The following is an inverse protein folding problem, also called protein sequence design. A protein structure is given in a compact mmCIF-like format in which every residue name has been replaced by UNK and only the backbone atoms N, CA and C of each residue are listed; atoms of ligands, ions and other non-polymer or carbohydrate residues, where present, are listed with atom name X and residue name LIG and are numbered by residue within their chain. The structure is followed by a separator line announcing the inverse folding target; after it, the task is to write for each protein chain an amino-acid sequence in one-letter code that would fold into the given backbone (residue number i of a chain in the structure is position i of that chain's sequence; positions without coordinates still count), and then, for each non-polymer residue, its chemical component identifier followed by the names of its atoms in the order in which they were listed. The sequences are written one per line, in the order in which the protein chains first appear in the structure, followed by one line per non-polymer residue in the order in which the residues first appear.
data_IF_944074694406
#
_entry.id   IF_944074694406
#
_cell.length_a   1.000
_cell.length_b   1.000
_cell.length_c   1.000
_cell.angle_alpha   90.00
_cell.angle_beta   90.00
_cell.angle_gamma   90.00
#
_symmetry.space_group_name_H-M   'P 1'
#
loop_
_entity.id
_entity.type
_entity.pdbx_description
1 polymer ?
#
# COMPACT_ATOMS: atom_id res chain seq x y z
N UNK A 1 2.38 16.83 6.06
CA UNK A 1 3.67 17.45 5.41
C UNK A 1 4.95 17.43 6.07
N UNK A 2 6.38 17.15 5.79
CA UNK A 2 7.06 17.01 6.20
C UNK A 2 7.92 18.64 6.46
N UNK A 3 7.47 19.23 5.84
CA UNK A 3 7.82 20.61 5.99
C UNK A 3 6.84 21.78 6.14
N UNK A 4 7.01 22.96 7.24
CA UNK A 4 6.17 23.95 6.85
C UNK A 4 6.58 25.01 5.68
N UNK A 5 5.21 25.57 5.15
CA UNK A 5 5.23 26.84 4.25
C UNK A 5 5.83 27.75 4.93
N UNK A 6 6.45 28.36 4.88
CA UNK A 6 6.46 29.73 5.32
C UNK A 6 6.64 31.02 3.99
N UNK A 7 6.24 32.28 4.47
CA UNK A 7 6.32 33.51 3.76
C UNK A 7 6.33 34.60 4.39
N UNK A 8 7.53 35.68 4.21
CA UNK A 8 7.83 36.37 4.44
C UNK A 8 7.45 37.71 4.10
N UNK A 9 7.10 38.68 4.49
CA UNK A 9 6.93 40.12 3.51
C UNK A 9 8.66 41.32 4.10
N UNK A 10 9.02 41.48 2.90
CA UNK A 10 10.10 42.29 3.56
C UNK A 10 10.31 43.33 2.35
N UNK A 11 11.15 44.19 3.13
CA UNK A 11 11.66 45.42 2.48
C UNK A 11 12.65 45.66 1.59
N UNK A 12 13.46 44.55 2.42
CA UNK A 12 14.79 44.54 2.32
C UNK A 12 15.02 43.35 0.90
N UNK A 13 15.00 43.75 -0.10
CA UNK A 13 15.05 42.25 -1.08
C UNK A 13 15.98 41.39 -0.67
N UNK A 14 15.39 40.17 -0.94
CA UNK A 14 15.74 38.56 -0.72
C UNK A 14 15.85 38.03 -2.22
N UNK A 15 17.32 37.30 -2.03
CA UNK A 15 17.48 36.69 -3.44
C UNK A 15 17.01 35.68 -3.37
N UNK A 16 16.73 34.71 -4.70
CA UNK A 16 16.48 33.32 -4.70
C UNK A 16 17.96 32.43 -3.81
N UNK A 17 17.64 31.79 -2.96
CA UNK A 17 18.65 30.84 -2.49
C UNK A 17 19.44 31.50 -1.27
N UNK A 18 18.42 32.30 -0.91
CA UNK A 18 18.75 32.95 0.54
C UNK A 18 18.46 32.41 1.57
N UNK A 19 19.75 32.23 2.80
CA UNK A 19 19.12 31.43 3.88
C UNK A 19 18.30 32.40 4.78
N UNK A 20 17.11 32.60 5.13
CA UNK A 20 16.53 33.28 6.35
C UNK A 20 15.92 32.58 7.76
N UNK A 21 16.33 33.18 8.56
CA UNK A 21 16.31 32.35 10.34
C UNK A 21 16.11 33.79 10.92
N UNK A 22 15.44 33.27 11.59
CA UNK A 22 14.50 33.92 12.74
C UNK A 22 13.64 33.39 14.13
N UNK A 23 13.57 34.23 14.64
CA UNK A 23 12.21 33.44 15.79
C UNK A 23 10.77 34.16 16.00
N UNK A 24 10.02 33.73 15.75
CA UNK A 24 8.69 34.02 16.17
C UNK A 24 8.05 33.53 17.59
N UNK A 25 8.27 34.32 18.60
CA UNK A 25 7.97 34.08 20.08
C UNK A 25 8.85 32.85 20.55
N UNK A 26 8.69 31.34 20.69
CA UNK A 26 9.74 30.49 21.03
C UNK A 26 9.72 29.64 19.93
N UNK A 27 8.79 30.03 18.60
CA UNK A 27 9.15 29.70 17.45
C UNK A 27 10.51 29.70 16.68
N UNK A 28 11.85 28.89 16.45
CA UNK A 28 12.74 29.24 15.60
C UNK A 28 12.57 28.65 14.47
N UNK A 29 12.70 29.70 12.76
CA UNK A 29 12.31 29.01 11.97
C UNK A 29 13.44 29.43 11.03
N UNK A 30 13.93 28.79 10.28
CA UNK A 30 14.69 28.68 9.45
C UNK A 30 14.54 28.45 8.00
N UNK A 31 14.32 29.27 6.54
CA UNK A 31 13.97 28.59 4.99
C UNK A 31 15.19 28.86 4.04
N UNK A 32 15.20 28.33 3.11
CA UNK A 32 15.47 29.33 2.07
C UNK A 32 14.55 29.38 1.23
N UNK A 33 14.63 30.42 0.25
CA UNK A 33 14.13 31.62 -0.44
C UNK A 33 14.13 30.73 -1.70
N UNK A 34 12.97 30.19 -2.03
CA UNK A 34 12.32 29.74 -3.10
C UNK A 34 11.49 30.52 -4.29
N UNK A 35 10.90 31.35 -3.76
CA UNK A 35 10.32 31.91 -4.52
C UNK A 35 10.21 33.63 -4.03
N UNK A 36 10.69 34.57 -4.96
CA UNK A 36 10.04 35.91 -4.52
C UNK A 36 8.89 36.76 -5.33
N UNK A 37 7.67 37.64 -4.90
CA UNK A 37 7.41 38.42 -5.94
C UNK A 37 7.42 39.19 -5.27
N UNK A 38 7.69 40.99 -6.39
CA UNK A 38 7.81 42.23 -5.77
C UNK A 38 6.47 43.33 -6.31
N UNK A 39 5.80 43.90 -5.25
CA UNK A 39 5.49 44.98 -5.62
C UNK A 39 5.59 46.10 -4.93
N UNK A 40 6.22 47.07 -5.75
CA UNK A 40 6.61 48.47 -4.71
C UNK A 40 7.80 48.04 -4.77
N UNK A 41 8.00 48.71 -3.23
CA UNK A 41 8.99 48.54 -2.31
C UNK A 41 8.75 47.06 -1.27
N UNK A 42 7.95 46.36 -1.37
CA UNK A 42 7.73 45.43 -0.87
C UNK A 42 7.71 43.85 -1.73
N UNK A 43 8.45 43.07 -1.09
CA UNK A 43 8.72 41.70 -1.62
C UNK A 43 8.27 40.91 -0.58
N UNK A 44 7.54 39.97 -0.77
CA UNK A 44 6.55 38.99 -0.80
C UNK A 44 7.81 37.76 -0.81
N UNK A 45 8.29 36.76 0.23
CA UNK A 45 9.48 35.85 -0.10
C UNK A 45 8.59 34.05 0.44
N UNK A 46 8.50 33.42 -0.55
CA UNK A 46 8.64 32.27 0.12
C UNK A 46 9.36 31.21 -0.13
N UNK A 47 9.50 30.25 1.17
CA UNK A 47 10.19 28.68 0.66
C UNK A 47 9.70 27.78 1.95
N UNK A 48 10.49 26.76 2.09
CA UNK A 48 10.62 25.76 2.71
C UNK A 48 12.08 25.43 3.56
N UNK A 49 11.87 24.79 4.76
CA UNK A 49 13.21 24.56 5.57
C UNK A 49 14.27 24.14 4.72
N UNK A 50 15.57 24.57 4.24
CA UNK A 50 17.00 24.63 4.03
C UNK A 50 17.53 23.46 3.29
N UNK A 51 16.91 22.65 4.44
CA UNK A 51 17.05 20.99 3.71
C UNK A 51 15.80 20.03 2.55
N UNK A 52 15.44 21.14 1.66
CA UNK A 52 14.53 20.38 0.52
C UNK A 52 15.37 19.59 -0.31
N UNK A 53 16.79 20.01 -0.34
CA UNK A 53 17.61 19.42 -1.70
C UNK A 53 17.93 18.13 -1.21
N UNK A 54 17.94 17.72 0.29
CA UNK A 54 18.39 17.07 1.00
C UNK A 54 16.75 15.46 0.81
N UNK A 55 15.83 15.69 0.95
CA UNK A 55 14.68 15.07 1.36
C UNK A 55 14.68 14.39 -0.43
N UNK A 56 14.91 15.43 -1.25
CA UNK A 56 14.90 14.88 -2.28
C UNK A 56 16.35 14.03 -3.01
N UNK A 57 17.08 14.06 -2.25
CA UNK A 57 18.07 13.35 -2.95
C UNK A 57 17.66 11.87 -2.36
N UNK A 58 18.37 10.63 -3.17
CA UNK A 58 18.70 9.79 -3.16
C UNK A 58 18.83 8.83 -1.98
N UNK A 59 18.40 8.29 -1.33
CA UNK A 59 18.13 7.43 0.03
C UNK A 59 19.64 6.51 -0.62
N UNK A 60 20.71 6.26 0.71
CA UNK A 60 21.85 5.56 0.34
C UNK A 60 21.48 4.63 1.98
N UNK A 61 20.46 4.04 2.12
CA UNK A 61 19.99 2.80 3.20
C UNK A 61 20.27 1.86 2.86
N UNK A 62 21.16 0.87 3.76
CA UNK A 62 21.64 -0.42 3.55
C UNK A 62 21.50 -1.32 4.79
N UNK A 63 19.88 -1.15 5.31
CA UNK A 63 19.48 -2.07 5.81
C UNK A 63 17.75 -3.31 5.58
N UNK A 64 18.53 -4.59 5.47
CA UNK A 64 18.01 -5.47 5.02
C UNK A 64 16.46 -5.36 5.55
N UNK A 65 16.27 -5.32 7.34
CA UNK A 65 15.47 -5.05 8.00
C UNK A 65 15.55 -4.50 9.79
N UNK A 66 14.42 -3.78 9.92
CA UNK A 66 14.82 -3.50 11.43
C UNK A 66 13.68 -2.81 11.69
N UNK A 67 13.65 -2.09 13.09
CA UNK A 67 12.33 -1.77 13.78
C UNK A 67 12.91 -0.46 13.54
N UNK A 68 11.45 0.95 13.08
CA UNK A 68 11.40 1.86 12.99
C UNK A 68 12.06 2.93 13.56
N UNK A 69 12.75 2.45 15.01
CA UNK A 69 13.38 3.42 15.68
C UNK A 69 15.03 3.23 14.77
N UNK A 70 15.18 2.39 14.14
CA UNK A 70 16.48 2.17 13.23
C UNK A 70 16.57 3.24 12.43
N UNK A 71 15.59 2.91 11.55
CA UNK A 71 15.13 3.89 10.35
C UNK A 71 15.20 5.52 10.72
N UNK A 72 14.50 5.88 11.72
CA UNK A 72 14.30 6.58 12.33
C UNK A 72 15.84 7.81 12.50
N UNK A 73 16.56 6.61 13.18
CA UNK A 73 17.89 7.36 13.70
C UNK A 73 18.95 7.31 12.51
N UNK A 74 18.68 6.30 11.50
CA UNK A 74 19.70 6.53 10.04
C UNK A 74 19.25 7.87 9.14
N UNK A 75 18.09 8.47 8.67
CA UNK A 75 17.33 8.97 8.42
C UNK A 75 17.70 10.58 9.39
N UNK A 76 17.94 10.48 10.38
CA UNK A 76 18.45 11.75 11.27
C UNK A 76 19.64 11.98 10.81
N UNK A 77 20.71 10.87 11.06
CA UNK A 77 21.83 11.15 10.87
C UNK A 77 21.99 11.87 9.59
N UNK A 78 21.52 10.66 8.56
CA UNK A 78 21.90 11.44 7.51
C UNK A 78 21.76 12.61 6.88
N UNK A 79 20.38 13.26 7.57
CA UNK A 79 19.99 14.62 7.25
C UNK A 79 20.75 15.61 8.37
N UNK A 80 21.58 15.35 8.93
CA UNK A 80 22.33 15.93 10.07
C UNK A 80 21.33 16.36 11.60
N UNK A 81 20.50 16.00 11.87
CA UNK A 81 19.20 16.34 12.30
C UNK A 81 19.45 15.46 13.84
N UNK A 82 19.06 16.05 14.92
CA UNK A 82 18.77 15.65 16.08
C UNK A 82 17.34 14.69 16.50
N UNK A 83 17.01 13.47 16.28
CA UNK A 83 15.85 12.89 16.42
C UNK A 83 15.13 13.03 17.74
N UNK A 84 14.10 13.20 17.61
CA UNK A 84 12.86 13.48 18.70
C UNK A 84 11.99 11.92 18.44
N UNK A 85 11.52 11.37 18.90
CA UNK A 85 10.76 9.96 18.84
C UNK A 85 10.35 9.60 19.20
N UNK A 86 8.71 9.99 19.42
CA UNK A 86 7.50 9.58 20.35
C UNK A 86 6.73 8.63 19.46
N UNK A 87 7.00 7.41 19.50
CA UNK A 87 6.24 6.21 18.50
C UNK A 87 6.03 4.94 19.07
N UNK A 88 4.93 4.28 18.34
CA UNK A 88 5.99 3.01 18.43
C UNK A 88 6.57 2.51 17.54
N UNK A 89 7.49 1.08 18.10
CA UNK A 89 8.67 0.71 17.44
C UNK A 89 8.42 -0.71 16.53
N UNK A 90 7.73 -0.41 15.90
CA UNK A 90 6.79 -1.32 15.05
C UNK A 90 8.03 -1.87 13.71
N UNK A 91 8.03 -2.53 12.92
CA UNK A 91 8.83 -3.60 11.92
C UNK A 91 7.99 -3.45 10.31
N UNK A 92 8.48 -2.37 9.28
CA UNK A 92 8.05 -2.36 8.46
C UNK A 92 8.11 -3.78 7.44
N UNK A 93 7.15 -4.39 6.45
CA UNK A 93 6.97 -5.15 5.52
C UNK A 93 8.27 -4.79 4.49
N UNK A 94 7.96 -3.61 4.38
CA UNK A 94 8.61 -3.80 2.72
C UNK A 94 9.70 -3.40 3.30
N UNK A 95 10.82 -3.62 1.97
CA UNK A 95 12.17 -4.22 1.90
C UNK A 95 13.05 -2.63 1.52
N UNK A 96 13.57 -1.92 1.48
CA UNK A 96 13.69 -0.64 0.94
C UNK A 96 15.87 -0.55 0.50
N UNK A 97 16.31 -1.52 0.86
CA UNK A 97 17.57 -1.34 -0.06
C UNK A 97 17.53 -1.04 -1.53
N UNK A 98 18.09 -0.51 -1.60
CA UNK A 98 18.39 0.20 -3.20
C UNK A 98 16.77 0.88 -3.41
N UNK A 99 16.26 0.99 -3.18
CA UNK A 99 15.15 1.60 -3.65
C UNK A 99 15.24 3.10 -4.67
N UNK A 100 16.16 3.38 -4.39
CA UNK A 100 16.10 4.94 -5.05
C UNK A 100 15.56 5.84 -4.79
N UNK A 101 14.71 5.80 -3.57
CA UNK A 101 13.89 6.60 -3.45
C UNK A 101 14.44 7.42 -2.69
N UNK A 102 13.58 8.94 -2.63
CA UNK A 102 14.04 9.88 -1.90
C UNK A 102 13.74 9.84 -0.36
N UNK A 103 14.17 10.56 0.44
CA UNK A 103 13.90 10.73 1.94
C UNK A 103 12.54 11.37 2.18
N UNK A 104 12.30 12.22 1.56
CA UNK A 104 10.21 12.53 1.17
C UNK A 104 9.66 11.03 1.39
N UNK A 105 9.93 10.36 -0.06
CA UNK A 105 8.97 9.14 -0.40
C UNK A 105 9.45 8.21 1.00
N UNK A 106 10.38 8.00 1.12
CA UNK A 106 10.54 6.56 2.55
C UNK A 106 10.16 7.37 3.44
N UNK A 107 10.02 8.47 4.22
CA UNK A 107 9.65 8.87 5.52
C UNK A 107 7.73 8.62 5.16
N UNK A 108 7.20 8.80 4.31
CA UNK A 108 5.43 8.81 3.39
C UNK A 108 5.50 7.00 3.42
N UNK A 109 6.56 6.65 3.30
CA UNK A 109 6.11 5.04 3.27
C UNK A 109 6.09 4.34 4.13
N UNK A 110 6.78 4.57 5.34
CA UNK A 110 7.40 4.47 6.80
C UNK A 110 5.89 4.73 7.42
N UNK A 111 5.79 5.56 7.21
CA UNK A 111 4.67 6.72 8.19
C UNK A 111 2.78 7.06 7.48
N UNK A 112 3.13 7.07 6.25
CA UNK A 112 2.18 7.96 6.10
C UNK A 112 0.37 6.71 6.02
N UNK A 113 0.98 5.77 6.03
CA UNK A 113 0.00 4.79 6.34
C UNK A 113 -0.87 4.78 7.47
N UNK A 114 -0.52 5.20 9.09
CA UNK A 114 -0.73 5.75 9.45
C UNK A 114 -2.34 6.52 9.90
N UNK A 115 -2.02 7.54 8.59
CA UNK A 115 -3.43 8.53 8.25
C UNK A 115 -4.37 7.55 8.43
N UNK A 116 -4.51 6.10 7.75
CA UNK A 116 -5.73 5.11 8.02
C UNK A 116 -6.57 5.10 9.81
N UNK A 117 -5.48 5.45 10.40
CA UNK A 117 -6.00 5.14 11.58
C UNK A 117 -5.70 6.73 12.34
N UNK A 118 -6.57 7.92 12.48
CA UNK A 118 -6.05 8.78 12.45
C UNK A 118 -6.12 9.09 14.13
N UNK A 119 -6.46 8.58 14.89
CA UNK A 119 -6.19 8.19 16.34
C UNK A 119 -4.77 7.85 17.07
N UNK A 120 -3.95 7.31 15.79
CA UNK A 120 -2.66 7.00 16.35
C UNK A 120 -1.77 7.56 14.92
N UNK A 121 -2.08 8.58 14.00
CA UNK A 121 -1.26 9.03 12.79
C UNK A 121 0.29 9.51 13.69
N UNK A 122 1.30 9.12 12.86
CA UNK A 122 2.51 9.93 13.32
C UNK A 122 2.38 10.92 12.36
N UNK A 123 2.58 11.83 13.38
CA UNK A 123 3.23 13.26 12.12
C UNK A 123 4.76 13.30 12.18
N UNK A 124 5.47 13.58 11.21
CA UNK A 124 6.95 13.64 10.99
C UNK A 124 7.02 14.87 10.80
N UNK A 125 7.66 15.76 11.18
CA UNK A 125 8.27 17.15 10.60
C UNK A 125 9.56 18.06 11.19
N UNK A 126 10.02 18.88 9.89
CA UNK A 126 11.26 18.90 11.30
C UNK A 126 11.23 20.38 11.49
N UNK A 127 11.94 20.90 12.52
CA UNK A 127 11.90 21.84 13.34
C UNK A 127 13.61 22.30 13.92
N UNK A 128 13.93 23.40 12.96
CA UNK A 128 15.18 23.88 13.25
C UNK A 128 16.28 22.77 12.82
N UNK A 129 16.98 22.58 14.06
CA UNK A 129 17.80 21.35 13.69
C UNK A 129 17.67 19.83 14.73
N UNK A 130 16.28 19.91 14.55
CA UNK A 130 15.48 18.36 15.32
C UNK A 130 14.11 18.34 13.89
N UNK A 131 14.50 16.28 13.99
CA UNK A 131 13.60 15.86 13.50
C UNK A 131 12.32 15.37 14.39
N UNK A 132 11.16 15.47 13.97
CA UNK A 132 10.12 15.24 15.16
C UNK A 132 9.57 14.18 14.42
N UNK A 133 9.27 12.92 15.20
CA UNK A 133 8.50 12.01 14.93
C UNK A 133 7.12 11.39 16.24
N UNK A 134 6.29 11.85 15.96
CA UNK A 134 5.83 11.94 16.99
C UNK A 134 4.15 11.40 16.58
N UNK A 135 4.00 10.18 17.08
CA UNK A 135 2.57 9.37 17.74
C UNK A 135 1.33 10.15 18.44
N UNK A 136 0.21 10.55 17.67
CA UNK A 136 -0.60 11.10 18.44
C UNK A 136 -0.96 10.13 19.80
N UNK A 137 -0.94 10.74 20.86
CA UNK A 137 -1.08 10.00 22.15
C UNK A 137 0.40 10.01 23.13
N UNK A 138 1.08 10.30 22.51
CA UNK A 138 2.57 9.99 22.52
C UNK A 138 3.22 11.45 23.13
N UNK A 139 2.18 12.20 22.71
CA UNK A 139 2.90 13.66 23.25
C UNK A 139 3.33 14.09 24.29
N UNK A 140 4.26 14.63 24.87
CA UNK A 140 5.38 14.88 26.07
C UNK A 140 4.47 15.99 27.21
N UNK A 141 3.88 16.58 26.61
CA UNK A 141 2.94 17.48 27.08
C UNK A 141 1.67 17.55 27.00
N UNK A 142 0.74 18.51 27.51
CA UNK A 142 -0.67 19.57 27.21
C UNK A 142 -0.49 20.61 27.51
N UNK A 143 -1.16 21.76 26.20
CA UNK A 143 -1.25 23.10 26.30
C UNK A 143 -2.79 23.40 26.54
N UNK A 144 -2.69 24.39 27.26
CA UNK A 144 -4.41 24.63 27.85
C UNK A 144 -4.72 26.17 27.18
N UNK A 145 -5.23 26.34 25.84
CA UNK A 145 -5.78 27.40 24.85
C UNK A 145 -7.06 28.10 25.53
N UNK A 146 -7.82 27.36 26.50
CA UNK A 146 -9.41 27.76 26.59
C UNK A 146 -9.11 29.35 27.26
N UNK A 147 -7.77 30.17 27.89
CA UNK A 147 -7.86 31.51 27.84
C UNK A 147 -7.79 32.22 27.28
N UNK A 148 -6.58 31.67 25.98
CA UNK A 148 -6.24 32.51 25.10
C UNK A 148 -7.47 33.34 24.14
N UNK A 149 -7.03 34.54 23.50
CA UNK A 149 -8.00 35.57 23.37
C UNK A 149 -8.50 35.15 21.50
N UNK A 150 -9.54 34.38 21.67
CA UNK A 150 -10.14 33.96 20.22
C UNK A 150 -11.38 34.04 20.06
N UNK A 151 -11.88 34.06 18.43
CA UNK A 151 -12.76 34.16 18.03
C UNK A 151 -13.70 32.87 18.45
N UNK A 152 -15.08 32.78 18.25
CA UNK A 152 -15.70 31.84 18.01
C UNK A 152 -15.77 30.74 17.72
N UNK A 153 -15.06 29.41 18.37
CA UNK A 153 -15.14 28.12 17.50
C UNK A 153 -15.90 27.94 16.91
N UNK A 154 -15.53 26.77 15.38
CA UNK A 154 -16.62 26.08 15.26
C UNK A 154 -16.43 24.30 15.22
N UNK A 155 -17.05 24.12 15.64
CA UNK A 155 -17.32 22.59 16.34
C UNK A 155 -18.42 22.20 15.37
N UNK A 156 -17.36 20.83 15.18
CA UNK A 156 -18.12 19.80 13.64
C UNK A 156 -17.72 18.46 14.81
N UNK A 157 -19.17 17.63 14.06
CA UNK A 157 -19.11 16.03 14.80
C UNK A 157 -19.50 15.62 13.74
N UNK A 158 -18.99 14.54 13.90
CA UNK A 158 -19.68 13.18 13.07
C UNK A 158 -19.16 11.54 13.67
N UNK A 159 -20.19 10.70 13.61
CA UNK A 159 -20.04 9.46 14.21
C UNK A 159 -19.07 8.60 13.16
N UNK A 160 -17.94 7.78 13.14
CA UNK A 160 -17.23 7.41 12.79
C UNK A 160 -17.67 5.42 12.74
N UNK A 161 -17.59 5.21 11.87
CA UNK A 161 -17.90 3.66 11.59
C UNK A 161 -16.42 3.09 11.14
N UNK A 162 -16.12 2.08 11.60
CA UNK A 162 -14.91 1.41 11.18
C UNK A 162 -15.11 -0.25 10.76
N UNK A 163 -16.39 -0.60 11.25
CA UNK A 163 -16.73 -1.98 10.96
C UNK A 163 -18.54 -2.48 10.43
N UNK A 164 -18.85 -3.05 9.51
CA UNK A 164 -19.84 -3.48 9.76
C UNK A 164 -20.44 -4.98 10.35
N UNK A 165 -21.73 -5.56 10.77
CA UNK A 165 -21.71 -6.30 11.50
C UNK A 165 -22.88 -6.92 10.03
N UNK A 166 -22.32 -8.15 9.60
CA UNK A 166 -23.02 -8.81 8.14
C UNK A 166 -23.58 -10.22 8.94
N UNK A 167 -24.64 -10.86 8.60
CA UNK A 167 -25.34 -11.73 9.53
C UNK A 167 -24.63 -13.08 8.94
N UNK A 168 -23.85 -12.88 8.05
CA UNK A 168 -22.96 -14.53 7.82
C UNK A 168 -21.01 -13.77 7.79
N UNK A 169 -21.04 -15.01 9.20
CA UNK A 169 -20.06 -14.49 10.33
C UNK A 169 -18.62 -15.18 9.40
N UNK A 170 -18.17 -15.53 8.09
CA UNK A 170 -16.84 -15.56 8.14
C UNK A 170 -16.18 -15.33 7.19
N UNK A 171 -15.78 -13.89 7.44
CA UNK A 171 -14.89 -12.71 7.07
C UNK A 171 -13.72 -12.41 8.21
N UNK A 172 -12.43 -12.88 7.68
CA UNK A 172 -11.34 -12.81 8.37
C UNK A 172 -10.97 -11.13 7.76
N UNK A 173 -11.08 -10.19 8.92
CA UNK A 173 -10.99 -8.56 8.99
C UNK A 173 -10.46 -8.10 9.57
N UNK A 174 -9.51 -8.70 9.92
CA UNK A 174 -8.16 -8.91 10.91
C UNK A 174 -7.47 -7.42 10.28
N UNK A 175 -6.72 -6.24 10.82
CA UNK A 175 -5.08 -6.01 10.16
C UNK A 175 -4.58 -6.91 9.77
N UNK A 176 -3.99 -7.10 8.85
CA UNK A 176 -2.83 -7.89 7.58
C UNK A 176 -2.07 -7.44 7.05
N UNK A 177 -0.74 -7.71 6.64
CA UNK A 177 0.15 -7.67 5.68
C UNK A 177 0.73 -7.87 4.26
N UNK A 178 0.87 -8.04 2.83
CA UNK A 178 1.50 -8.92 2.38
C UNK A 178 1.92 -9.97 2.36
N UNK A 179 3.08 -9.56 3.10
CA UNK A 179 4.37 -10.74 3.29
C UNK A 179 3.82 -12.25 3.93
N UNK A 180 3.41 -11.76 4.66
CA UNK A 180 3.16 -12.90 6.11
C UNK A 180 1.74 -13.65 5.64
N UNK A 181 1.16 -13.54 5.03
CA UNK A 181 -0.30 -14.15 4.76
C UNK A 181 -0.16 -14.38 2.89
N UNK A 182 0.82 -15.26 2.39
CA UNK A 182 0.48 -16.05 0.97
C UNK A 182 -1.26 -16.72 2.01
N UNK A 183 -2.41 -16.21 0.45
CA UNK A 183 -3.71 -16.61 0.52
C UNK A 183 -3.41 -18.02 0.78
N UNK A 184 -4.94 -18.62 1.91
CA UNK A 184 -4.41 -19.64 1.80
C UNK A 184 -5.19 -20.26 0.10
N UNK A 185 -5.27 -20.36 -0.58
CA UNK A 185 -5.53 -21.04 -2.14
C UNK A 185 -6.32 -22.01 -1.98
N UNK A 186 -7.48 -21.24 -2.53
CA UNK A 186 -8.70 -22.41 -2.88
C UNK A 186 -8.92 -23.76 -2.77
N UNK A 187 -9.15 -24.75 -2.36
CA UNK A 187 -9.70 -25.73 -2.71
C UNK A 187 -10.67 -26.33 -2.52
N UNK A 188 -11.18 -26.81 -3.53
CA UNK A 188 -12.87 -27.17 -3.51
C UNK A 188 -13.24 -27.04 -4.98
N UNK A 189 -14.52 -27.70 -4.87
CA UNK A 189 -15.08 -28.06 -6.22
C UNK A 189 -16.98 -26.62 -6.39
N UNK A 190 -16.84 -26.05 -7.75
CA UNK A 190 -17.35 -25.27 -7.73
C UNK A 190 -18.26 -25.67 -8.74
N UNK A 191 -20.00 -25.87 -8.26
CA UNK A 191 -20.45 -26.53 -9.73
C UNK A 191 -21.87 -25.81 -9.49
N UNK A 192 -22.31 -25.94 -11.03
CA UNK A 192 -23.32 -25.01 -11.45
C UNK A 192 -23.73 -25.97 -12.29
N UNK A 193 -24.97 -26.60 -12.30
CA UNK A 193 -25.82 -27.23 -13.18
C UNK A 193 -24.89 -28.53 -13.51
N UNK A 194 -24.86 -28.89 -14.69
CA UNK A 194 -23.97 -29.65 -15.17
C UNK A 194 -22.15 -29.52 -15.36
N UNK A 195 -22.01 -28.10 -14.91
CA UNK A 195 -20.77 -27.31 -15.05
C UNK A 195 -19.64 -27.52 -13.92
N UNK A 196 -18.71 -28.04 -13.88
CA UNK A 196 -18.09 -28.16 -12.31
C UNK A 196 -16.61 -27.57 -12.70
N UNK A 197 -15.84 -26.59 -11.81
CA UNK A 197 -14.28 -26.84 -11.88
C UNK A 197 -13.98 -26.76 -10.10
N UNK A 198 -12.89 -27.86 -10.41
CA UNK A 198 -12.26 -28.04 -8.89
C UNK A 198 -10.87 -27.59 -8.48
N UNK A 199 -10.86 -26.64 -7.94
CA UNK A 199 -9.68 -26.80 -6.95
C UNK A 199 -8.44 -27.08 -6.37
N UNK A 200 -7.30 -27.53 -6.43
CA UNK A 200 -6.51 -27.27 -5.39
C UNK A 200 -5.27 -26.71 -5.47
N UNK A 201 -4.88 -25.70 -4.13
CA UNK A 201 -4.55 -25.13 -3.73
C UNK A 201 -4.36 -23.90 -4.87
N UNK A 202 -5.61 -23.25 -5.16
CA UNK A 202 -5.93 -21.87 -6.16
C UNK A 202 -5.64 -22.86 -7.83
N UNK A 203 -4.98 -23.69 -7.71
CA UNK A 203 -4.64 -24.11 -9.19
C UNK A 203 -5.83 -24.97 -9.59
N UNK A 204 -6.75 -24.49 -10.88
CA UNK A 204 -7.76 -25.69 -11.31
C UNK A 204 -7.27 -27.00 -12.00
N UNK A 205 -7.76 -28.26 -11.37
CA UNK A 205 -7.06 -29.62 -11.89
C UNK A 205 -7.97 -30.65 -12.27
N UNK A 206 -9.11 -29.77 -11.99
CA UNK A 206 -10.42 -30.91 -13.31
C UNK A 206 -11.62 -29.89 -13.57
N UNK A 207 -12.10 -29.57 -14.92
CA UNK A 207 -13.27 -29.11 -15.00
C UNK A 207 -14.15 -30.02 -15.62
N UNK A 208 -15.64 -30.05 -15.42
CA UNK A 208 -16.90 -30.68 -16.05
C UNK A 208 -17.43 -29.33 -17.28
N UNK A 209 -17.63 -29.77 -18.60
CA UNK A 209 -18.18 -28.69 -19.31
C UNK A 209 -19.90 -29.76 -20.28
N UNK A 210 -20.48 -29.23 -20.18
CA UNK A 210 -21.72 -29.69 -21.05
C UNK A 210 -21.25 -30.86 -22.47
N UNK A 211 -20.26 -30.31 -23.00
CA UNK A 211 -19.30 -31.27 -23.91
C UNK A 211 -18.23 -32.09 -23.52
N UNK A 212 -17.85 -32.21 -22.32
CA UNK A 212 -16.29 -33.48 -21.47
C UNK A 212 -16.06 -32.88 -20.28
N UNK A 213 -15.18 -33.14 -20.21
CA UNK A 213 -14.32 -33.30 -19.11
C UNK A 213 -12.67 -32.83 -19.28
N UNK A 214 -11.92 -32.47 -18.65
CA UNK A 214 -10.56 -31.52 -18.58
C UNK A 214 -10.19 -32.05 -17.07
N UNK A 215 -8.67 -32.66 -17.71
CA UNK A 215 -7.59 -32.50 -16.26
C UNK A 215 -6.57 -31.67 -16.69
N UNK A 216 -6.31 -30.93 -15.40
CA UNK A 216 -4.82 -30.21 -15.29
C UNK A 216 -3.73 -31.27 -14.29
N UNK A 217 -2.71 -31.17 -14.85
CA UNK A 217 -1.69 -31.54 -13.74
C UNK A 217 -0.76 -30.57 -13.98
N UNK A 218 -0.20 -30.34 -12.19
CA UNK A 218 1.26 -29.25 -12.53
C UNK A 218 2.39 -29.78 -11.96
N UNK A 219 3.55 -29.08 -12.39
CA UNK A 219 4.64 -28.89 -11.55
C UNK A 219 4.85 -28.33 -11.17
N UNK A 220 4.93 -28.12 -9.73
CA UNK A 220 5.45 -26.66 -8.87
C UNK A 220 3.81 -25.74 -9.31
N UNK A 221 4.59 -24.48 -9.90
CA UNK A 221 3.33 -23.62 -10.18
C UNK A 221 2.97 -23.42 -11.75
N UNK A 222 3.80 -24.64 -12.42
CA UNK A 222 3.77 -25.02 -13.90
C UNK A 222 2.31 -25.84 -14.26
N UNK A 223 2.28 -25.47 -15.70
CA UNK A 223 0.83 -26.39 -15.94
C UNK A 223 1.67 -27.76 -16.30
N UNK A 224 1.85 -28.91 -16.32
CA UNK A 224 2.75 -30.05 -17.01
C UNK A 224 1.48 -30.68 -18.15
N UNK A 225 0.27 -30.84 -17.80
CA UNK A 225 -0.20 -31.86 -18.68
C UNK A 225 -1.69 -31.04 -18.88
N UNK A 226 -2.50 -30.98 -19.63
CA UNK A 226 -3.60 -30.45 -19.67
C UNK A 226 -4.29 -32.02 -20.87
N UNK A 227 -5.72 -32.40 -20.03
CA UNK A 227 -6.56 -33.39 -21.14
C UNK A 227 -7.85 -33.50 -20.88
N UNK A 228 -8.10 -33.58 -22.15
CA UNK A 228 -9.41 -33.28 -22.53
C UNK A 228 -10.10 -34.25 -22.86
N UNK A 229 -11.47 -34.67 -22.39
CA UNK A 229 -12.39 -35.55 -23.08
C UNK A 229 -13.50 -35.69 -23.27
N UNK A 230 -13.87 -35.40 -24.62
CA UNK A 230 -14.91 -34.99 -25.09
C UNK A 230 -16.58 -36.09 -25.12
N UNK A 231 -17.28 -35.59 -25.25
CA UNK A 231 -18.82 -36.52 -24.94
C UNK A 231 -18.67 -37.13 -26.40
N UNK A 232 -17.77 -36.91 -27.56
CA UNK A 232 -18.49 -37.73 -28.84
C UNK A 232 -16.79 -38.70 -28.91
N UNK A 233 -16.46 -39.05 -27.48
CA UNK A 233 -15.25 -40.07 -27.19
C UNK A 233 -14.09 -39.80 -27.51
N UNK A 234 -13.51 -38.38 -28.50
CA UNK A 234 -12.55 -37.87 -28.64
C UNK A 234 -12.13 -37.57 -27.56
N UNK A 235 -10.09 -37.65 -27.77
CA UNK A 235 -9.76 -37.42 -26.52
C UNK A 235 -8.28 -36.15 -26.88
N UNK A 236 -8.30 -34.97 -26.59
CA UNK A 236 -7.12 -34.24 -26.63
C UNK A 236 -6.21 -34.28 -25.28
N UNK A 237 -4.95 -34.61 -25.43
CA UNK A 237 -3.68 -34.64 -24.66
C UNK A 237 -2.45 -33.08 -25.14
N UNK A 238 -2.66 -32.46 -24.07
CA UNK A 238 -1.35 -31.29 -24.22
C UNK A 238 -0.32 -31.60 -23.15
N UNK A 239 0.74 -32.46 -23.48
CA UNK A 239 2.16 -31.65 -22.45
C UNK A 239 3.18 -30.72 -22.40
N UNK A 240 3.05 -30.08 -21.54
CA UNK A 240 3.92 -28.86 -21.77
C UNK A 240 5.01 -29.07 -21.07
N UNK A 241 6.45 -29.00 -21.72
CA UNK A 241 7.87 -28.70 -21.59
C UNK A 241 8.64 -27.26 -21.59
N UNK A 242 8.77 -27.18 -19.71
CA UNK A 242 9.48 -26.11 -19.30
C UNK A 242 10.82 -26.26 -19.64
N UNK A 243 11.66 -25.03 -19.89
CA UNK A 243 13.04 -25.02 -19.88
C UNK A 243 13.61 -23.76 -19.10
N UNK A 244 14.67 -23.96 -17.81
CA UNK A 244 15.33 -23.27 -17.16
C UNK A 244 16.42 -22.96 -17.86
N UNK A 245 16.37 -21.60 -17.45
CA UNK A 245 18.25 -20.82 -17.74
C UNK A 245 18.36 -20.66 -16.54
N UNK A 246 19.32 -20.29 -15.95
CA UNK A 246 20.11 -19.55 -14.87
C UNK A 246 19.44 -18.56 -14.02
N UNK A 247 18.25 -17.82 -14.41
CA UNK A 247 17.54 -16.73 -14.50
C UNK A 247 16.37 -16.70 -14.25
N UNK A 248 15.48 -17.84 -15.19
CA UNK A 248 14.51 -17.36 -15.75
C UNK A 248 14.11 -19.31 -16.36
N UNK A 249 12.20 -19.34 -16.30
CA UNK A 249 11.98 -20.45 -16.79
C UNK A 249 11.05 -19.93 -17.57
N UNK A 250 11.26 -20.90 -19.42
CA UNK A 250 10.01 -20.26 -20.62
C UNK A 250 9.60 -21.58 -20.82
N UNK A 251 8.29 -21.53 -21.07
CA UNK A 251 7.67 -22.76 -22.07
C UNK A 251 8.58 -23.05 -23.63
N UNK A 252 9.19 -24.30 -23.29
CA UNK A 252 9.79 -24.72 -24.23
C UNK A 252 8.85 -25.25 -25.28
N UNK A 253 8.35 -26.21 -25.22
CA UNK A 253 7.50 -27.59 -25.93
C UNK A 253 6.29 -27.53 -25.34
N UNK A 254 5.49 -27.44 -26.59
CA UNK A 254 3.84 -27.80 -26.49
C UNK A 254 3.80 -29.16 -27.21
N UNK A 255 3.28 -30.32 -26.49
CA UNK A 255 3.08 -31.59 -27.49
C UNK A 255 1.72 -31.83 -27.44
N UNK A 256 0.76 -31.51 -28.68
CA UNK A 256 -0.63 -32.11 -28.25
C UNK A 256 -1.10 -33.03 -29.17
N UNK A 257 -1.53 -34.32 -28.82
CA UNK A 257 -2.23 -35.32 -29.62
C UNK A 257 -3.88 -35.43 -29.71
N UNK A 258 -4.64 -35.31 -30.24
CA UNK A 258 -5.68 -35.40 -30.71
C UNK A 258 -6.40 -36.72 -31.21
N UNK A 259 -7.37 -37.51 -30.96
CA UNK A 259 -7.81 -38.88 -31.11
C UNK A 259 -9.48 -38.04 -32.30
N UNK A 260 -9.65 -39.22 -32.66
CA UNK A 260 -11.02 -38.59 -33.76
C UNK A 260 -12.14 -39.33 -32.42
N UNK A 261 -13.40 -38.56 -33.44
CA UNK A 261 -14.55 -39.12 -32.51
C UNK A 261 -14.84 -40.47 -32.66
N UNK A 262 -15.60 -41.13 -31.75
CA UNK A 262 -15.57 -42.53 -31.48
C UNK A 262 -17.35 -42.68 -32.20
N UNK A 263 -18.13 -43.20 -33.07
CA UNK A 263 -19.04 -42.98 -33.70
C UNK A 263 -19.84 -44.63 -33.18
N UNK A 264 -19.74 -44.58 -32.32
CA UNK A 264 -20.58 -46.08 -31.46
C UNK A 264 -21.59 -45.50 -31.06
N UNK A 265 -22.82 -44.08 -31.03
CA UNK A 265 -23.61 -44.36 -30.60
C UNK A 265 -23.90 -44.18 -28.95
N UNK A 266 -22.90 -44.06 -28.16
CA UNK A 266 -23.07 -43.81 -27.04
C UNK A 266 -22.65 -42.38 -26.44
N UNK A 267 -22.81 -41.77 -25.22
CA UNK A 267 -22.40 -40.98 -24.31
C UNK A 267 -20.83 -41.18 -23.86
N UNK A 268 -19.91 -40.72 -24.11
CA UNK A 268 -18.55 -41.44 -23.45
C UNK A 268 -18.24 -40.24 -22.03
N UNK A 269 -17.90 -41.05 -21.41
CA UNK A 269 -17.56 -40.53 -20.11
C UNK A 269 -15.91 -40.17 -19.59
N UNK A 270 -15.82 -39.56 -18.67
CA UNK A 270 -14.47 -39.28 -18.03
C UNK A 270 -13.48 -40.77 -17.41
N UNK A 271 -14.22 -42.03 -17.82
CA UNK A 271 -13.56 -43.21 -17.16
C UNK A 271 -13.27 -43.81 -18.72
N UNK A 272 -13.75 -43.36 -19.77
CA UNK A 272 -13.67 -44.22 -21.01
C UNK A 272 -12.79 -43.69 -21.92
N UNK A 273 -11.66 -44.90 -22.11
CA UNK A 273 -10.17 -44.74 -22.72
C UNK A 273 -10.04 -45.56 -24.00
N UNK A 274 -10.53 -46.35 -24.63
CA UNK A 274 -10.60 -47.10 -25.51
C UNK A 274 -10.00 -46.79 -26.96
N UNK A 275 -10.28 -45.13 -26.74
CA UNK A 275 -9.75 -44.47 -28.61
C UNK A 275 -8.33 -44.27 -28.32
N UNK A 276 -7.65 -44.02 -26.87
CA UNK A 276 -6.30 -43.03 -26.69
C UNK A 276 -5.34 -44.02 -27.36
N UNK A 277 -5.85 -45.66 -27.39
CA UNK A 277 -4.73 -46.80 -27.91
C UNK A 277 -5.60 -46.95 -29.30
N UNK A 278 -5.99 -45.94 -30.02
CA UNK A 278 -6.20 -46.32 -31.82
C UNK A 278 -4.90 -45.86 -31.99
N UNK A 279 -4.17 -46.15 -33.73
CA UNK A 279 -3.31 -45.54 -34.23
C UNK A 279 -3.56 -44.39 -35.00
N UNK A 280 -4.73 -44.02 -35.06
CA UNK A 280 -5.45 -42.74 -35.37
C UNK A 280 -5.49 -41.35 -34.59
N UNK A 281 -4.65 -40.69 -34.70
CA UNK A 281 -4.28 -39.23 -33.90
C UNK A 281 -3.71 -38.43 -34.83
N UNK A 282 -4.03 -36.98 -34.88
CA UNK A 282 -3.46 -36.02 -34.89
C UNK A 282 -2.31 -35.73 -34.19
N UNK A 283 -0.86 -35.73 -34.34
CA UNK A 283 0.30 -34.58 -33.35
C UNK A 283 0.35 -33.48 -33.75
N UNK A 284 0.58 -32.70 -32.68
CA UNK A 284 0.36 -31.24 -33.27
C UNK A 284 1.91 -31.10 -32.02
N UNK A 285 2.87 -30.83 -32.39
CA UNK A 285 4.21 -30.04 -31.64
C UNK A 285 4.83 -28.49 -31.64
N UNK A 286 4.41 -27.75 -30.77
CA UNK A 286 4.68 -26.36 -30.81
C UNK A 286 5.96 -25.80 -30.12
N UNK A 287 6.90 -25.34 -30.99
CA UNK A 287 8.51 -25.27 -29.81
C UNK A 287 8.50 -23.50 -29.89
N UNK A 288 9.28 -23.15 -28.66
CA UNK A 288 9.62 -21.67 -28.60
C UNK A 288 10.92 -21.86 -28.31
N UNK A 289 11.82 -21.15 -29.24
CA UNK A 289 13.33 -20.84 -29.13
C UNK A 289 13.49 -19.65 -28.73
N UNK A 290 13.92 -19.27 -27.68
CA UNK A 290 14.24 -17.75 -27.31
C UNK A 290 15.56 -16.88 -28.32
N UNK A 291 15.43 -16.05 -28.98
CA UNK A 291 16.07 -15.10 -29.62
C UNK A 291 17.12 -13.95 -29.47
N UNK A 292 16.68 -13.80 -27.95
CA UNK A 292 17.25 -12.93 -27.47
C UNK A 292 16.36 -11.65 -27.14
N UNK A 293 16.66 -10.93 -26.65
CA UNK A 293 15.84 -9.22 -26.65
C UNK A 293 15.00 -9.11 -26.08
N UNK A 294 14.24 -10.40 -25.18
CA UNK A 294 12.55 -10.50 -25.35
C UNK A 294 11.83 -11.00 -26.79
N UNK A 295 12.64 -11.20 -27.70
CA UNK A 295 12.10 -12.17 -29.14
C UNK A 295 12.36 -13.44 -28.76
N UNK A 296 11.09 -14.28 -29.18
CA UNK A 296 10.83 -15.92 -29.40
C UNK A 296 10.21 -16.11 -30.78
N UNK A 297 10.95 -17.12 -31.62
CA UNK A 297 10.28 -17.79 -32.11
C UNK A 297 10.10 -19.03 -32.22
N UNK A 298 8.11 -19.12 -32.40
CA UNK A 298 7.74 -19.95 -32.74
C UNK A 298 7.44 -20.94 -33.73
N UNK A 299 7.32 -22.28 -33.70
CA UNK A 299 7.67 -23.06 -34.63
C UNK A 299 6.34 -24.49 -34.56
N UNK A 300 5.51 -24.27 -35.51
CA UNK A 300 4.33 -25.73 -35.63
C UNK A 300 4.66 -26.61 -36.16
N UNK A 301 4.65 -27.92 -35.67
CA UNK A 301 4.73 -29.02 -36.44
C UNK A 301 3.33 -29.70 -36.71
N UNK A 302 2.49 -30.51 -36.83
CA UNK A 302 1.50 -31.00 -37.37
C UNK A 302 1.94 -32.68 -38.10
N UNK A 303 1.90 -33.55 -37.62
CA UNK A 303 2.00 -34.97 -38.26
C UNK A 303 3.49 -34.69 -38.60
N UNK A 304 4.83 -34.19 -38.03
CA UNK A 304 6.00 -34.10 -38.67
C UNK A 304 5.83 -33.13 -39.43
N UNK A 305 4.86 -32.61 -40.06
CA UNK A 305 5.29 -31.73 -41.22
C UNK A 305 5.39 -29.75 -40.82
N UNK A 306 6.01 -29.38 -41.56
CA UNK A 306 6.24 -28.07 -40.40
C UNK A 306 4.50 -27.12 -41.01
N UNK A 307 4.46 -26.58 -40.33
CA UNK A 307 2.96 -25.95 -40.74
C UNK A 307 3.01 -24.33 -40.75
N UNK A 308 4.02 -23.76 -39.68
CA UNK A 308 4.01 -22.29 -39.92
C UNK A 308 5.17 -22.46 -38.98
N UNK A 309 5.57 -20.86 -38.83
CA UNK A 309 6.85 -20.31 -37.91
C UNK A 309 6.17 -18.68 -37.78
N UNK A 310 6.41 -18.47 -36.71
CA UNK A 310 5.84 -16.95 -35.88
C UNK A 310 7.11 -16.35 -35.06
N UNK A 311 7.42 -14.71 -35.25
CA UNK A 311 7.95 -14.25 -33.99
C UNK A 311 7.31 -13.63 -33.53
N UNK A 312 7.37 -13.97 -32.25
CA UNK A 312 6.68 -12.64 -31.00
C UNK A 312 7.55 -12.20 -30.09
N UNK A 313 6.85 -11.31 -29.84
CA UNK A 313 7.73 -10.24 -28.72
C UNK A 313 6.94 -11.01 -27.42
N UNK A 314 7.57 -10.79 -26.37
CA UNK A 314 6.88 -11.49 -25.47
C UNK A 314 7.07 -12.89 -24.54
N UNK A 315 7.02 -13.40 -23.42
CA UNK A 315 7.70 -14.89 -22.99
C UNK A 315 6.48 -15.30 -23.30
N UNK A 316 6.53 -16.81 -24.02
CA UNK A 316 5.81 -17.84 -24.17
C UNK A 316 5.61 -18.46 -23.00
N UNK A 317 4.37 -18.58 -22.02
CA UNK A 317 4.18 -19.39 -21.00
C UNK A 317 3.23 -18.22 -19.81
N UNK A 318 2.05 -19.21 -19.50
CA UNK A 318 0.97 -18.52 -19.08
C UNK A 318 1.32 -18.35 -17.22
N UNK A 319 2.38 -18.10 -17.40
CA UNK A 319 2.14 -17.68 -15.77
C UNK A 319 0.83 -17.00 -15.69
N UNK A 320 0.08 -17.42 -14.82
CA UNK A 320 -1.08 -16.93 -13.99
C UNK A 320 -0.50 -15.82 -13.30
N UNK A 321 -0.87 -15.03 -13.78
CA UNK A 321 -0.46 -13.61 -12.68
C UNK A 321 -0.44 -14.04 -11.13
N UNK A 322 0.19 -14.33 -10.19
CA UNK A 322 -0.38 -14.28 -9.05
C UNK A 322 -1.28 -13.37 -8.70
N UNK A 323 -1.01 -11.82 -8.62
CA UNK A 323 -2.16 -10.98 -8.48
C UNK A 323 -3.43 -11.34 -9.26
N UNK A 324 -3.85 -11.97 -10.61
CA UNK A 324 -5.12 -12.38 -11.14
C UNK A 324 -5.30 -13.50 -10.36
N UNK A 325 -4.51 -14.58 -9.91
CA UNK A 325 -4.71 -15.91 -9.14
C UNK A 325 -5.43 -15.23 -7.63
N UNK A 326 -4.95 -14.51 -6.81
CA UNK A 326 -5.13 -13.85 -5.86
C UNK A 326 -6.13 -12.94 -5.78
N UNK A 327 -6.53 -12.27 -6.85
CA UNK A 327 -8.02 -11.44 -7.13
C UNK A 327 -8.94 -12.43 -7.29
N UNK A 328 -8.51 -13.13 -7.67
CA UNK A 328 -9.74 -13.93 -8.84
C UNK A 328 -10.41 -15.06 -7.07
N UNK A 329 -9.34 -15.31 -6.56
CA UNK A 329 -9.56 -16.14 -5.57
C UNK A 329 -10.14 -15.26 -3.94
N UNK A 330 -9.63 -14.28 -3.96
CA UNK A 330 -10.28 -13.26 -3.05
C UNK A 330 -12.15 -13.09 -3.28
N UNK A 331 -12.03 -13.19 -4.59
CA UNK A 331 -13.51 -13.05 -5.37
C UNK A 331 -14.22 -14.25 -4.73
N UNK A 332 -13.89 -15.40 -4.86
CA UNK A 332 -14.26 -16.55 -4.82
C UNK A 332 -14.52 -17.30 -3.21
N UNK A 333 -13.57 -16.83 -2.36
CA UNK A 333 -13.96 -16.83 -1.15
C UNK A 333 -12.92 -17.67 -0.42
N UNK A 334 -11.67 -17.33 -0.86
CA UNK A 334 -10.07 -17.55 -0.40
C UNK A 334 -10.03 -16.82 0.68
N UNK A 335 -9.66 -17.27 1.81
CA UNK A 335 -9.19 -16.45 3.27
C UNK A 335 -8.38 -16.08 3.62
N UNK A 336 -7.69 -14.97 4.50
CA UNK A 336 -5.98 -14.91 4.87
C UNK A 336 -5.71 -15.33 6.47
N UNK A 337 -4.57 -16.42 6.60
CA UNK A 337 -5.04 -17.16 7.69
C UNK A 337 -4.69 -15.85 8.72
N UNK A 338 -5.77 -15.72 9.76
CA UNK A 338 -6.01 -14.60 10.79
C UNK A 338 -6.65 -15.55 11.93
N UNK A 339 -6.16 -15.37 13.03
CA UNK A 339 -6.31 -16.61 13.88
C UNK A 339 -7.88 -16.18 14.71
N UNK A 340 -8.53 -15.63 14.54
CA UNK A 340 -9.88 -15.33 15.10
C UNK A 340 -10.85 -14.89 14.03
N UNK A 341 -11.99 -15.30 13.97
CA UNK A 341 -13.21 -15.12 13.09
C UNK A 341 -13.77 -13.76 14.05
N UNK A 342 -13.31 -13.00 12.98
CA UNK A 342 -14.05 -11.57 13.62
C UNK A 342 -15.49 -11.62 13.52
N UNK A 343 -16.48 -11.11 13.99
CA UNK A 343 -17.84 -11.38 13.56
C UNK A 343 -18.08 -9.94 13.01
N UNK A 344 -17.52 -9.60 12.35
CA UNK A 344 -17.41 -7.97 11.96
C UNK A 344 -16.53 -8.07 10.50
N UNK A 345 -17.21 -7.30 9.41
CA UNK A 345 -16.20 -7.24 8.40
C UNK A 345 -15.37 -5.42 8.48
N UNK A 346 -14.12 -5.63 8.49
CA UNK A 346 -13.85 -3.56 8.33
C UNK A 346 -14.37 -3.05 7.31
N UNK A 347 -14.84 -1.53 7.82
CA UNK A 347 -15.26 -0.36 6.71
C UNK A 347 -13.93 0.36 6.24
N UNK A 348 -12.44 0.01 6.97
CA UNK A 348 -11.63 0.42 6.47
C UNK A 348 -10.63 -0.65 5.94
N UNK A 349 -9.65 -0.07 5.00
CA UNK A 349 -8.69 -0.91 4.29
C UNK A 349 -7.72 -1.23 5.27
N UNK A 350 -7.63 -2.85 5.02
CA UNK A 350 -7.18 -3.60 7.03
C UNK A 350 -5.50 -4.18 6.50
N UNK A 351 -4.95 -3.20 5.62
CA UNK A 351 -4.06 -4.15 4.45
C UNK A 351 -3.26 -2.84 5.31
N UNK A 352 -2.00 -3.33 6.09
CA UNK A 352 -1.02 -2.50 6.64
C UNK A 352 0.71 -2.75 6.38
N UNK A 353 1.51 -2.15 5.97
CA UNK A 353 2.73 -2.16 5.81
C UNK A 353 3.84 -2.91 6.79
N UNK A 354 3.26 -3.30 7.83
CA UNK A 354 3.89 -3.72 9.02
C UNK A 354 4.34 -5.44 9.30
N UNK A 355 4.89 -6.05 9.80
CA UNK A 355 4.93 -7.52 10.21
C UNK A 355 4.87 -7.53 11.57
N UNK A 356 4.56 -8.78 12.15
CA UNK A 356 4.60 -9.45 13.71
C UNK A 356 2.87 -9.23 13.80
N UNK A 357 2.89 -10.23 13.95
CA UNK A 357 1.05 -10.81 14.64
C UNK A 357 0.64 -10.02 15.89
N UNK A 358 1.27 -9.46 16.75
CA UNK A 358 0.92 -8.91 17.94
C UNK A 358 0.99 -7.07 17.73
N UNK A 359 1.56 -7.02 16.39
CA UNK A 359 1.47 -5.40 15.94
C UNK A 359 0.00 -5.13 15.32
N UNK A 360 -0.13 -6.21 14.48
CA UNK A 360 -1.57 -6.14 13.61
C UNK A 360 -2.27 -6.47 14.55
N UNK A 361 -2.75 -7.37 15.57
CA UNK A 361 -3.77 -7.25 16.67
C UNK A 361 -3.65 -6.16 17.36
N UNK A 362 -2.92 -5.32 17.65
CA UNK A 362 -2.95 -4.18 18.04
C UNK A 362 -3.64 -3.04 17.29
N UNK A 363 -3.43 -3.47 16.35
CA UNK A 363 -3.85 -2.37 14.82
C UNK A 363 -5.49 -2.65 14.84
N UNK A 364 -5.80 -3.36 14.94
CA UNK A 364 -7.46 -5.04 14.78
C UNK A 364 -8.27 -3.74 15.98
N UNK A 365 -7.40 -4.10 17.01
CA UNK A 365 -8.16 -2.96 17.89
C UNK A 365 -8.30 -1.93 18.07
N UNK A 366 -7.41 -1.24 17.22
CA UNK A 366 -7.51 0.59 16.96
C UNK A 366 -8.32 0.45 16.27
N UNK A 367 -8.73 -0.23 14.93
CA UNK A 367 -9.51 -0.06 14.07
C UNK A 367 -11.10 -0.58 14.44
N UNK A 368 -11.62 -1.15 15.71
CA UNK A 368 -12.46 -1.41 16.62
C UNK A 368 -13.14 -0.22 17.43
N UNK A 369 -12.08 0.05 18.37
CA UNK A 369 -11.94 1.22 19.10
C UNK A 369 -12.68 2.33 18.39
N UNK A 370 -12.47 2.94 17.09
CA UNK A 370 -12.68 3.59 16.32
C UNK A 370 -14.43 3.31 16.12
N UNK A 371 -14.60 2.67 15.98
CA UNK A 371 -16.31 2.18 15.83
C UNK A 371 -16.94 2.76 15.96
N UNK A 372 -18.11 3.24 15.76
CA UNK A 372 -19.22 4.07 16.71
C UNK A 372 -18.96 5.61 17.75
N UNK A 373 -17.17 5.65 17.42
CA UNK A 373 -16.71 6.94 17.92
C UNK A 373 -17.23 8.06 17.94
N UNK A 374 -17.44 9.58 18.44
CA UNK A 374 -18.15 10.98 18.14
C UNK A 374 -16.68 11.26 18.01
N UNK A 375 -16.28 11.41 16.43
CA UNK A 375 -14.82 12.18 16.11
C UNK A 375 -15.61 13.77 15.83
N UNK A 376 -14.91 14.00 17.24
CA UNK A 376 -15.10 15.94 17.45
C UNK A 376 -14.16 16.47 16.52
N UNK A 377 -14.39 17.78 15.72
CA UNK A 377 -13.32 18.49 14.98
C UNK A 377 -13.31 19.99 15.78
N UNK A 378 -12.64 20.46 16.05
CA UNK A 378 -12.91 21.84 16.64
C UNK A 378 -11.83 23.21 16.04
N UNK A 379 -12.67 24.03 14.93
CA UNK A 379 -11.47 25.24 14.78
C UNK A 379 -11.82 26.31 15.44
N UNK A 380 -10.27 26.73 16.05
CA UNK A 380 -10.65 28.16 16.79
C UNK A 380 -9.32 29.23 15.96
N UNK A 381 -9.74 30.53 16.17
CA UNK A 381 -9.22 31.24 15.49
C UNK A 381 -8.44 32.27 16.99
N UNK A 382 -7.26 31.93 17.00
CA UNK A 382 -6.90 33.14 18.31
C UNK A 382 -6.29 34.23 17.34
N UNK A 383 -6.23 35.25 17.99
CA UNK A 383 -6.39 36.07 18.07
C UNK A 383 -5.67 37.29 19.27
N UNK A 384 -4.12 37.34 19.05
CA UNK A 384 -3.46 37.90 20.40
C UNK A 384 -2.86 39.22 19.86
N UNK A 385 -3.35 40.35 20.26
CA UNK A 385 -2.30 41.79 20.40
C UNK A 385 -1.56 42.00 20.05
N UNK A 386 -0.21 42.50 19.56
CA UNK A 386 0.82 42.85 20.07
C UNK A 386 0.63 44.21 20.48
N UNK A 387 1.75 44.39 21.78
CA UNK A 387 2.08 45.26 22.47
C UNK A 387 3.34 45.71 22.53
N UNK A 388 4.04 46.83 22.46
CA UNK A 388 5.33 47.00 22.04
C UNK A 388 6.38 46.04 21.43
N UNK A 389 5.73 45.30 20.62
CA UNK A 389 6.53 44.44 19.79
C UNK A 389 6.26 43.05 20.57
N UNK A 390 5.57 42.61 21.35
CA UNK A 390 5.22 41.35 22.10
C UNK A 390 3.53 41.12 21.84
N UNK A 391 3.42 40.14 21.22
CA UNK A 391 1.94 39.11 21.25
C UNK A 391 1.80 38.92 22.49
N UNK A 392 0.43 39.34 22.85
CA UNK A 392 -0.47 38.53 24.57
C UNK A 392 -0.64 37.58 25.04
N UNK A 393 0.16 36.52 23.90
CA UNK A 393 0.50 35.17 23.73
C UNK A 393 1.63 34.68 23.73
N UNK A 394 2.75 33.95 24.02
CA UNK A 394 3.69 33.36 23.98
C UNK A 394 4.08 32.43 23.73
N UNK A 395 3.53 31.39 22.97
CA UNK A 395 3.61 29.89 22.56
C UNK A 395 2.63 29.38 20.77
N UNK A 396 3.21 29.38 20.21
CA UNK A 396 3.09 28.84 19.01
C UNK A 396 2.49 26.98 19.10
N UNK A 397 1.39 27.13 18.61
CA UNK A 397 0.63 25.38 19.00
C UNK A 397 1.39 24.97 18.17
N UNK A 398 1.58 23.79 17.84
CA UNK A 398 2.51 22.59 17.35
C UNK A 398 1.97 21.13 17.57
N UNK A 399 2.63 19.88 16.86
CA UNK A 399 2.09 18.46 16.48
C UNK A 399 3.26 17.89 18.05
N UNK A 400 3.72 19.07 18.89
CA UNK A 400 5.03 18.08 19.97
C UNK A 400 3.63 18.00 21.44
N UNK A 401 2.60 18.75 21.36
CA UNK A 401 1.86 18.77 22.73
C UNK A 401 0.40 18.38 22.27
N UNK A 402 -0.25 17.97 23.06
CA UNK A 402 -2.07 17.64 23.30
C UNK A 402 -2.56 19.31 23.45
N UNK A 403 -3.53 19.24 22.97
CA UNK A 403 -4.04 20.87 23.36
C UNK A 403 -5.47 20.22 24.01
N UNK A 404 -5.64 21.10 25.16
CA UNK A 404 -6.81 21.44 26.03
C UNK A 404 -7.68 23.06 25.55
N UNK A 405 -8.63 22.70 25.23
CA UNK A 405 -9.71 23.58 25.06
C UNK A 405 -11.21 22.78 25.90
N UNK A 406 -11.84 24.03 26.79
CA UNK A 406 -12.75 23.85 27.79
C UNK A 406 -13.11 22.30 28.13
N UNK A 407 -11.97 22.02 28.92
CA UNK A 407 -11.92 21.16 29.55
C UNK A 407 -11.37 20.01 29.25
N UNK A 408 -11.32 19.76 27.34
CA UNK A 408 -11.67 18.66 26.50
C UNK A 408 -9.77 18.42 26.00
N UNK A 409 -9.14 17.28 25.82
CA UNK A 409 -8.00 17.34 25.67
C UNK A 409 -8.14 16.55 24.30
N UNK A 410 -7.59 17.51 22.99
CA UNK A 410 -7.67 17.38 21.14
C UNK A 410 -5.99 17.08 21.18
N UNK A 411 -6.17 16.28 19.55
CA UNK A 411 -4.77 16.25 18.85
C UNK A 411 -4.51 17.45 18.01
N UNK A 412 -3.50 18.12 17.47
CA UNK A 412 -3.35 18.78 16.56
C UNK A 412 -3.89 18.66 15.22
N UNK A 413 -4.26 19.19 14.24
CA UNK A 413 -4.69 18.21 12.79
C UNK A 413 -4.13 19.47 12.14
N UNK A 414 -4.47 20.63 12.13
CA UNK A 414 -3.16 21.86 11.58
C UNK A 414 -3.28 22.91 12.37
N UNK A 415 -2.25 24.03 12.01
CA UNK A 415 -2.01 25.23 12.52
C UNK A 415 -1.18 26.02 11.25
N UNK A 416 -2.08 27.09 11.14
CA UNK A 416 -1.67 28.52 10.03
C UNK A 416 -1.25 29.21 11.14
N UNK A 417 -0.30 30.00 11.13
CA UNK A 417 0.21 31.35 12.13
C UNK A 417 0.60 32.36 11.25
N UNK A 418 0.11 33.69 11.37
CA UNK A 418 0.29 35.03 10.73
C UNK A 418 0.13 35.67 12.06
N UNK A 419 1.79 36.78 11.39
CA UNK A 419 2.65 37.72 11.95
C UNK A 419 1.87 39.16 11.16
N UNK A 420 1.51 40.15 11.86
CA UNK A 420 1.69 41.10 11.10
C UNK A 420 1.88 42.49 12.63
N UNK A 421 2.30 43.36 12.38
CA UNK A 421 3.08 44.38 13.45
C UNK A 421 1.99 44.29 14.53
N UNK A 422 0.62 44.36 13.98
CA UNK A 422 -0.21 44.67 15.56
C UNK A 422 -1.10 43.25 15.81
N UNK A 423 -1.05 42.29 15.11
CA UNK A 423 -1.92 41.00 15.43
C UNK A 423 -1.20 40.04 14.90
N UNK A 424 -0.68 38.25 16.23
CA UNK A 424 -0.45 37.38 16.05
C UNK A 424 -1.71 36.64 15.04
N UNK A 425 -1.78 35.84 14.50
CA UNK A 425 -3.19 34.89 14.31
C UNK A 425 -2.73 33.43 14.57
N UNK A 426 -3.66 32.75 15.02
CA UNK A 426 -3.32 31.34 14.74
C UNK A 426 -4.52 30.35 14.67
N UNK A 427 -4.68 30.20 13.77
CA UNK A 427 -5.73 29.20 12.89
C UNK A 427 -5.78 27.55 13.17
N UNK A 428 -6.46 27.22 14.60
CA UNK A 428 -5.47 25.95 14.43
C UNK A 428 -7.27 24.68 14.59
N UNK A 429 -6.80 23.78 13.99
CA UNK A 429 -8.00 22.87 13.64
C UNK A 429 -7.30 21.46 14.66
N UNK A 430 -8.51 21.38 15.47
CA UNK A 430 -7.96 19.99 16.52
C UNK A 430 -8.99 19.07 16.52
N UNK A 431 -8.72 17.94 16.89
CA UNK A 431 -9.41 16.76 17.18
C UNK A 431 -9.65 15.93 17.99
N UNK A 432 -10.49 14.97 18.75
CA UNK A 432 -10.47 14.28 19.38
C UNK A 432 -11.76 13.35 18.92
N UNK A 433 -11.91 12.08 20.08
CA UNK A 433 -12.86 11.07 19.73
C UNK A 433 -12.76 10.48 20.99
N UNK A 434 -14.61 10.06 21.07
CA UNK A 434 -14.58 10.01 22.58
C UNK A 434 -15.88 8.69 22.41
#
# INVERSE_FOLDING_TARGET
SLSDNIQLETVNPLPIGSNVQGRVMDYAFRFLVEETSQRGIVQSVKGTYSKDTLLYTPIHIYVERAKVSRYAAEIAAALGLRLHRLTDDFTPSQNFEGSGMTYHDFISALFGWTAKLPQRQINVFIRGDTLHIIQRGMEESVIDITHWPHAQPTVERKLLRSVWHSANNNHESGAHNEEDTAPVPFTGTISFKEISRTYSNGFLVRETNENGYSTYTYDGEYLAEKRTHNVDGSTSRTDYAYASTGRDVYLFKEWERTTEAVNDGKKHTEYDWEDWSREKGTERITYHAPLGYGWYATTVYVDGVLEGSSLSQGKPGGKASQFTVEQSNLSLGASYASDDELPYSSLIDTEFPVVGSEYLQTLTRAIEWLNRKTQETVTVEIRARIRSGVPDIDHIVDFTKRIRFEGHEYFLQSNTVELTPRLLRQTIKMVRWF
#
